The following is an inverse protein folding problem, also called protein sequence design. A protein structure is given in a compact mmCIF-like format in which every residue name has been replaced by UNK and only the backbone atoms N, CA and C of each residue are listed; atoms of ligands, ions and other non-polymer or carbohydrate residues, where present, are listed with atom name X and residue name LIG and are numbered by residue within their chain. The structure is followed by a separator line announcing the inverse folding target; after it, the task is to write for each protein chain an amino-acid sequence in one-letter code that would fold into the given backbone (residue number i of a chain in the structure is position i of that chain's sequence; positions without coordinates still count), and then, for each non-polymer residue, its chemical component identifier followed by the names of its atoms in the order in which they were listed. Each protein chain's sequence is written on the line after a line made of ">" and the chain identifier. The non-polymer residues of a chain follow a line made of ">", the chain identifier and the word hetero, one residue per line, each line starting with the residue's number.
data_IF_621246225597
#
_entry.id   IF_621246225597
#
_cell.length_a   1.000
_cell.length_b   1.000
_cell.length_c   1.000
_cell.angle_alpha   90.00
_cell.angle_beta   90.00
_cell.angle_gamma   90.00
#
_symmetry.space_group_name_H-M   'P 1'
#
loop_
_entity.id
_entity.type
_entity.pdbx_description
1 polymer ?
#
# COMPACT_ATOMS: atom_id res chain seq x y z
N UNK A 1 8.89 -21.42 7.08
CA UNK A 1 8.88 -21.38 5.59
C UNK A 1 7.19 -20.22 5.24
N UNK A 2 6.83 -20.06 6.05
CA UNK A 2 5.39 -19.04 5.42
C UNK A 2 5.95 -17.59 5.67
N UNK A 3 7.01 -17.58 6.61
CA UNK A 3 6.88 -15.92 5.89
C UNK A 3 7.81 -15.26 5.54
N UNK A 4 8.54 -16.41 4.64
CA UNK A 4 9.16 -16.48 3.10
C UNK A 4 8.82 -16.45 1.95
N UNK A 5 7.62 -16.98 2.12
CA UNK A 5 6.53 -17.37 1.36
C UNK A 5 6.20 -15.47 0.85
N UNK A 6 5.59 -15.18 2.07
CA UNK A 6 4.87 -13.92 1.88
C UNK A 6 5.97 -12.54 1.75
N UNK A 7 7.31 -12.78 2.29
CA UNK A 7 7.63 -11.75 1.77
C UNK A 7 8.24 -11.55 0.23
N UNK A 8 8.85 -13.14 -0.30
CA UNK A 8 8.25 -12.87 -2.05
C UNK A 8 7.27 -12.36 -2.54
N UNK A 9 5.95 -12.62 -2.38
CA UNK A 9 4.94 -12.26 -3.19
C UNK A 9 5.25 -10.33 -2.84
N UNK A 10 5.45 -9.81 -1.80
CA UNK A 10 5.82 -8.14 -1.63
C UNK A 10 6.73 -7.99 -2.32
N UNK A 11 7.93 -8.35 -2.65
CA UNK A 11 9.02 -8.13 -2.97
C UNK A 11 9.10 -7.92 -4.58
N UNK A 12 8.05 -8.80 -5.20
CA UNK A 12 8.16 -9.37 -6.62
C UNK A 12 7.23 -7.60 -7.46
N UNK A 13 6.49 -6.92 -6.19
CA UNK A 13 6.16 -5.57 -7.23
C UNK A 13 7.66 -4.70 -7.35
N UNK A 14 7.97 -4.63 -6.28
CA UNK A 14 9.14 -3.41 -5.74
C UNK A 14 10.33 -4.19 -6.34
N UNK A 15 10.60 -5.69 -6.87
CA UNK A 15 11.56 -5.58 -8.02
C UNK A 15 11.35 -5.49 -9.46
N UNK A 16 9.55 -5.43 -10.11
CA UNK A 16 9.44 -5.31 -11.08
C UNK A 16 9.60 -3.47 -11.24
N UNK A 17 9.31 -2.92 -10.60
CA UNK A 17 9.63 -1.13 -9.84
C UNK A 17 11.12 -1.07 -10.33
N UNK A 18 12.22 -1.76 -9.60
CA UNK A 18 13.24 -2.08 -9.45
C UNK A 18 14.33 -1.83 -10.78
N UNK A 19 13.46 -2.91 -11.70
CA UNK A 19 14.43 -3.16 -12.79
C UNK A 19 13.62 -2.38 -13.88
N UNK A 20 12.28 -2.19 -13.53
CA UNK A 20 11.76 -1.09 -14.61
C UNK A 20 12.80 0.45 -14.78
N UNK A 21 12.79 0.86 -13.29
CA UNK A 21 14.02 1.75 -13.33
C UNK A 21 15.27 1.51 -13.51
N UNK A 22 16.08 0.69 -13.39
CA UNK A 22 17.41 0.47 -13.86
C UNK A 22 17.25 0.05 -15.04
N UNK A 23 16.48 -0.52 -16.26
CA UNK A 23 16.72 -0.33 -17.47
C UNK A 23 16.29 0.94 -18.26
N UNK A 24 15.09 1.73 -17.85
CA UNK A 24 15.18 3.18 -18.26
C UNK A 24 16.40 4.03 -17.66
N UNK A 25 17.15 3.89 -16.74
CA UNK A 25 17.96 4.71 -16.28
C UNK A 25 19.29 4.57 -16.83
N UNK A 26 19.70 3.16 -17.57
CA UNK A 26 20.69 2.81 -17.91
C UNK A 26 21.03 3.26 -19.66
N UNK A 27 19.50 3.83 -20.01
CA UNK A 27 19.15 4.18 -21.29
C UNK A 27 19.84 6.14 -21.59
N UNK A 28 19.74 6.45 -20.24
CA UNK A 28 19.25 7.81 -20.30
C UNK A 28 20.49 8.39 -19.51
N UNK A 29 21.95 7.83 -19.03
CA UNK A 29 22.44 8.16 -18.09
C UNK A 29 22.11 8.61 -17.02
N UNK A 30 20.68 8.44 -16.39
CA UNK A 30 20.55 9.32 -15.29
C UNK A 30 20.63 8.35 -13.92
N UNK A 31 20.45 9.33 -12.93
CA UNK A 31 20.56 8.36 -11.40
C UNK A 31 19.00 8.42 -10.64
N UNK A 32 18.67 8.22 -9.53
CA UNK A 32 17.75 8.11 -8.90
C UNK A 32 17.55 8.08 -7.38
N UNK A 33 17.63 8.87 -6.81
CA UNK A 33 17.77 8.58 -5.39
C UNK A 33 15.60 8.39 -4.77
N UNK A 34 15.48 6.98 -4.44
CA UNK A 34 14.35 6.48 -3.69
C UNK A 34 14.68 6.63 -2.50
N UNK A 35 13.70 7.55 -1.76
CA UNK A 35 13.11 7.52 -0.53
C UNK A 35 11.80 6.87 0.26
N UNK A 36 11.94 6.58 1.00
CA UNK A 36 10.86 5.98 1.73
C UNK A 36 10.61 5.86 2.93
N UNK A 37 9.69 6.03 3.80
CA UNK A 37 9.56 5.89 4.92
C UNK A 37 9.15 4.77 5.14
N UNK A 38 9.18 3.60 6.67
CA UNK A 38 8.74 2.62 6.86
C UNK A 38 8.39 2.01 8.10
N UNK A 39 7.72 1.47 8.52
CA UNK A 39 7.52 0.88 9.53
C UNK A 39 8.08 -0.62 9.91
N UNK A 40 8.66 -1.27 9.21
CA UNK A 40 9.53 -2.63 8.50
C UNK A 40 9.85 -3.12 7.25
N UNK A 41 8.44 -3.44 7.01
CA UNK A 41 7.75 -4.19 5.88
C UNK A 41 8.70 -4.05 4.62
N UNK A 42 7.80 -2.57 4.14
CA UNK A 42 7.75 -2.32 3.12
C UNK A 42 8.92 -1.52 2.78
N UNK A 43 10.21 -0.97 4.19
CA UNK A 43 11.42 -0.80 3.80
C UNK A 43 12.55 -2.15 2.89
N UNK A 44 12.47 -3.17 3.96
CA UNK A 44 12.96 -4.33 3.69
C UNK A 44 12.89 -5.12 2.07
N UNK A 45 11.38 -4.92 1.72
CA UNK A 45 11.17 -4.97 0.69
C UNK A 45 11.55 -4.01 -0.46
N UNK A 46 11.94 -2.86 -0.42
CA UNK A 46 12.49 -1.94 -1.25
C UNK A 46 13.61 -1.76 -1.28
N UNK A 47 14.44 -2.51 -0.26
CA UNK A 47 15.98 -2.61 -0.35
C UNK A 47 16.18 -3.76 -1.02
N UNK A 48 15.50 -4.69 -0.66
CA UNK A 48 15.50 -6.13 -1.96
C UNK A 48 15.59 -5.92 -3.46
N UNK A 49 14.57 -4.62 -3.68
CA UNK A 49 14.04 -4.61 -4.89
C UNK A 49 15.77 -3.74 -5.36
N UNK A 50 16.40 -2.72 -4.77
CA UNK A 50 17.21 -1.97 -5.30
C UNK A 50 18.56 -2.19 -5.18
N UNK A 51 18.32 -2.83 -3.85
CA UNK A 51 20.28 -3.31 -3.76
C UNK A 51 20.77 -3.49 -4.97
N UNK A 52 21.97 -3.50 -4.83
CA UNK A 52 23.20 -3.51 -6.17
C UNK A 52 22.57 -3.01 -7.47
N UNK A 53 21.32 -2.63 -7.91
CA UNK A 53 21.00 -1.92 -9.07
C UNK A 53 21.99 -0.62 -9.72
N UNK A 54 22.47 -0.84 -10.60
CA UNK A 54 23.20 0.57 -11.07
C UNK A 54 22.03 2.21 -11.39
N UNK A 55 23.09 3.03 -10.86
CA UNK A 55 21.98 4.41 -10.84
C UNK A 55 20.87 4.34 -10.07
N UNK A 56 20.41 3.40 -8.92
CA UNK A 56 19.26 3.78 -7.44
C UNK A 56 20.44 3.84 -6.20
N UNK A 57 19.92 4.34 -6.15
CA UNK A 57 20.12 4.30 -4.19
C UNK A 57 18.65 4.77 -3.47
N UNK A 58 18.96 3.77 -2.24
CA UNK A 58 17.29 3.97 -1.52
C UNK A 58 18.24 4.28 -0.46
N UNK A 59 17.63 5.23 0.18
CA UNK A 59 17.36 6.19 1.08
C UNK A 59 15.75 5.35 2.25
N UNK A 60 16.10 4.41 3.10
CA UNK A 60 14.87 4.10 3.68
C UNK A 60 14.89 4.80 5.51
N UNK A 61 13.98 5.96 5.75
CA UNK A 61 13.43 6.50 7.11
C UNK A 61 12.60 5.61 8.10
N UNK A 62 13.53 5.31 9.28
CA UNK A 62 12.36 4.69 10.19
C UNK A 62 12.48 5.01 11.43
N UNK A 63 11.29 4.79 12.47
CA UNK A 63 11.36 5.25 13.63
C UNK A 63 12.41 4.80 14.07
N UNK A 64 13.44 5.00 14.98
CA UNK A 64 14.72 4.68 16.15
C UNK A 64 13.60 3.85 16.93
N UNK A 65 14.01 2.45 16.99
CA UNK A 65 13.65 1.27 18.62
C UNK A 65 12.25 1.57 17.85
N UNK A 66 11.48 1.77 16.87
CA UNK A 66 9.90 1.50 17.08
C UNK A 66 10.06 0.56 16.02
N UNK A 67 10.71 -0.27 15.43
CA UNK A 67 10.77 -1.09 14.54
C UNK A 67 11.11 -2.71 14.74
N UNK A 68 10.24 -3.58 14.44
CA UNK A 68 10.64 -4.91 15.17
C UNK A 68 12.33 -5.23 15.05
N UNK A 69 12.93 -6.33 15.75
CA UNK A 69 14.08 -6.27 15.93
C UNK A 69 14.76 -6.88 14.74
N UNK A 70 13.89 -7.86 14.06
CA UNK A 70 13.80 -8.49 12.97
C UNK A 70 14.23 -7.68 12.34
N UNK A 71 13.05 -6.72 11.64
CA UNK A 71 13.22 -6.55 10.36
C UNK A 71 14.57 -4.60 10.33
N UNK A 72 14.67 -4.21 11.67
CA UNK A 72 16.03 -3.53 11.66
C UNK A 72 16.82 -4.90 11.40
N UNK A 73 17.37 -5.70 11.69
CA UNK A 73 18.11 -6.68 11.19
C UNK A 73 18.26 -6.89 9.88
N UNK A 74 16.84 -7.22 9.19
CA UNK A 74 17.01 -7.42 7.78
C UNK A 74 17.27 -6.31 7.08
N UNK A 75 17.16 -5.22 7.20
CA UNK A 75 17.08 -3.84 6.91
C UNK A 75 18.77 -3.28 6.73
N UNK A 76 19.06 -3.27 8.33
CA UNK A 76 20.47 -2.94 8.29
C UNK A 76 21.76 -3.58 8.28
N UNK A 77 21.70 -4.73 7.99
CA UNK A 77 22.58 -5.61 7.64
C UNK A 77 22.82 -5.82 6.08
N UNK A 78 22.36 -5.24 5.29
CA UNK A 78 22.60 -5.11 3.96
C UNK A 78 23.64 -3.91 4.13
N UNK A 79 24.69 -4.85 3.25
CA UNK A 79 25.90 -3.88 2.90
C UNK A 79 26.34 -3.16 1.75
N UNK A 80 25.15 -3.03 1.00
CA UNK A 80 25.46 -2.24 -0.29
C UNK A 80 25.47 -1.09 -0.74
N UNK A 81 26.73 -0.34 -1.35
CA UNK A 81 26.85 0.80 -1.03
C UNK A 81 25.56 2.16 -1.75
N UNK A 82 24.71 1.74 -2.18
CA UNK A 82 23.76 2.27 -2.58
C UNK A 82 22.57 2.39 -1.72
N UNK A 83 22.55 1.46 -0.24
CA UNK A 83 21.52 1.17 0.43
C UNK A 83 22.23 2.00 1.91
N UNK A 84 21.14 3.05 2.18
CA UNK A 84 20.98 4.01 3.38
C UNK A 84 20.17 3.44 4.40
N UNK A 85 20.02 3.14 5.38
CA UNK A 85 19.41 3.23 6.56
C UNK A 85 19.20 4.85 7.40
N UNK A 86 18.28 5.34 7.65
CA UNK A 86 17.85 6.21 8.58
C UNK A 86 17.31 6.36 9.45
N UNK A 87 17.84 5.88 10.74
CA UNK A 87 17.06 6.06 12.32
C UNK A 87 16.45 7.50 12.41
N UNK A 88 15.19 7.68 12.48
CA UNK A 88 14.82 9.18 12.89
C UNK A 88 14.32 9.04 14.30
N UNK A 89 14.72 9.41 15.43
CA UNK A 89 14.11 10.27 16.60
C UNK A 89 12.67 10.44 16.32
N UNK A 90 11.74 9.33 16.70
CA UNK A 90 10.22 10.15 16.66
C UNK A 90 9.47 8.91 16.11
N UNK A 91 8.00 9.10 15.45
CA UNK A 91 7.72 7.84 15.42
C UNK A 91 7.41 7.82 13.75
N UNK A 92 6.63 6.92 13.59
CA UNK A 92 6.21 6.43 12.12
C UNK A 92 5.98 7.92 10.71
N UNK A 93 5.17 8.45 11.39
CA UNK A 93 4.29 9.65 11.11
C UNK A 93 5.21 10.76 10.88
N UNK A 94 6.33 10.88 11.91
CA UNK A 94 7.96 11.99 11.34
C UNK A 94 8.35 11.72 10.54
N UNK A 95 8.50 10.35 10.24
CA UNK A 95 9.11 10.03 9.16
C UNK A 95 8.74 9.96 7.78
N UNK A 96 7.24 9.77 7.63
CA UNK A 96 6.23 9.88 6.59
C UNK A 96 6.08 11.63 6.43
N UNK A 97 6.38 12.70 7.38
CA UNK A 97 6.01 13.81 7.44
C UNK A 97 7.37 14.72 6.38
N UNK A 98 8.36 13.81 7.24
CA UNK A 98 9.56 13.98 6.89
C UNK A 98 9.71 13.76 4.95
N UNK A 99 9.49 13.12 4.81
CA UNK A 99 9.74 12.26 3.42
C UNK A 99 8.54 13.30 2.65
N UNK A 100 6.84 13.68 3.11
CA UNK A 100 6.32 14.15 2.20
C UNK A 100 6.96 15.67 2.07
N UNK A 101 7.68 16.69 3.24
CA UNK A 101 8.34 17.81 2.75
C UNK A 101 9.00 18.18 2.28
N UNK A 102 10.27 17.33 1.81
CA UNK A 102 10.92 16.21 1.03
C UNK A 102 10.51 16.04 -0.81
N UNK A 103 8.99 16.03 -0.42
CA UNK A 103 8.58 15.77 -2.41
C UNK A 103 8.04 17.04 -2.60
N UNK A 104 7.77 17.97 -1.51
CA UNK A 104 6.69 19.09 -1.68
C UNK A 104 7.73 20.46 -2.47
N UNK A 105 9.11 20.50 -1.25
CA UNK A 105 10.51 21.02 -1.65
C UNK A 105 10.68 20.55 -3.39
N UNK A 106 10.10 20.77 -4.36
CA UNK A 106 10.46 21.12 -5.85
C UNK A 106 11.74 21.13 -5.87
N UNK A 107 12.40 22.37 -5.53
CA UNK A 107 14.31 22.78 -5.46
C UNK A 107 15.07 21.08 -5.18
N UNK A 108 14.72 21.12 -4.29
CA UNK A 108 15.43 19.52 -3.31
C UNK A 108 15.01 18.35 -3.88
N UNK A 109 13.91 18.07 -4.24
CA UNK A 109 13.68 16.90 -4.89
C UNK A 109 14.10 16.82 -6.23
N UNK A 110 13.90 17.87 -7.10
CA UNK A 110 14.56 18.14 -8.21
C UNK A 110 15.91 18.10 -8.18
N UNK A 111 16.61 18.37 -7.77
CA UNK A 111 18.07 18.63 -7.59
C UNK A 111 18.62 17.48 -7.22
N UNK A 112 18.17 16.36 -6.19
CA UNK A 112 18.26 15.30 -6.18
C UNK A 112 18.02 13.76 -7.17
N UNK A 113 17.47 14.06 -7.86
CA UNK A 113 16.49 12.97 -9.00
C UNK A 113 15.55 12.20 -7.79
N UNK A 114 14.73 12.96 -7.08
CA UNK A 114 14.22 12.18 -6.23
C UNK A 114 12.84 11.36 -6.34
N UNK A 115 12.93 10.10 -5.85
CA UNK A 115 11.94 9.15 -6.18
C UNK A 115 11.13 8.64 -4.97
N UNK A 116 9.92 8.17 -4.77
CA UNK A 116 9.41 7.08 -3.96
C UNK A 116 8.77 6.12 -4.21
N UNK A 117 8.70 4.78 -3.20
CA UNK A 117 8.16 3.38 -3.78
C UNK A 117 7.18 3.33 -2.14
N UNK A 118 6.67 4.74 -2.15
CA UNK A 118 5.29 4.55 -0.89
C UNK A 118 4.32 4.16 -1.61
N UNK A 119 3.27 3.33 -0.67
CA UNK A 119 1.98 2.78 -1.09
C UNK A 119 1.11 3.45 -1.80
N UNK A 120 1.39 4.60 -2.26
CA UNK A 120 0.83 6.00 -3.56
C UNK A 120 1.43 5.88 -4.80
N UNK A 121 2.41 5.11 -4.81
CA UNK A 121 3.28 4.94 -6.19
C UNK A 121 1.82 4.40 -7.00
N UNK A 122 1.66 5.12 -7.87
CA UNK A 122 1.05 4.65 -9.49
C UNK A 122 1.46 3.10 -9.82
N UNK A 123 2.75 2.80 -10.27
CA UNK A 123 3.52 1.86 -10.38
C UNK A 123 3.17 0.83 -9.61
N UNK A 124 3.16 1.21 -8.15
CA UNK A 124 2.78 0.03 -7.58
C UNK A 124 1.73 -0.43 -7.36
N UNK A 125 0.57 0.22 -7.71
CA UNK A 125 -0.89 -0.16 -7.61
C UNK A 125 -0.83 -0.92 -9.25
N UNK A 126 -0.24 -0.40 -10.29
CA UNK A 126 -0.51 -0.75 -11.29
C UNK A 126 0.08 -2.32 -11.81
N UNK A 127 1.34 -3.04 -10.97
CA UNK A 127 2.13 -3.62 -10.84
C UNK A 127 1.57 -5.24 -9.99
N UNK A 128 0.70 -4.60 -8.89
CA UNK A 128 -0.53 -5.86 -8.14
C UNK A 128 -1.77 -5.69 -9.06
N UNK A 129 -2.36 -5.06 -10.09
CA UNK A 129 -2.74 -5.78 -10.81
C UNK A 129 -3.16 -7.35 -12.14
N UNK A 130 -1.37 -7.79 -11.86
CA UNK A 130 -1.18 -8.74 -12.21
C UNK A 130 -1.43 -9.52 -10.94
N UNK A 131 -1.45 -9.82 -9.77
CA UNK A 131 -2.73 -10.60 -9.17
C UNK A 131 -3.50 -10.87 -9.38
N UNK A 132 -4.62 -10.32 -9.84
CA UNK A 132 -5.90 -10.73 -9.54
C UNK A 132 -6.23 -11.29 -11.50
N UNK A 133 -5.35 -10.99 -12.33
CA UNK A 133 -5.28 -11.62 -13.56
C UNK A 133 -4.88 -12.68 -13.56
N UNK A 134 -3.29 -13.11 -12.88
CA UNK A 134 -3.00 -14.43 -12.29
C UNK A 134 -4.32 -15.39 -11.87
N UNK A 135 -4.97 -15.09 -10.54
CA UNK A 135 -6.11 -15.85 -9.45
C UNK A 135 -6.79 -16.63 -10.83
N UNK A 136 -7.54 -14.86 -11.64
CA UNK A 136 -8.68 -15.39 -12.53
C UNK A 136 -7.77 -16.40 -13.79
N UNK A 137 -7.13 -16.53 -14.64
CA UNK A 137 -6.76 -17.36 -15.36
C UNK A 137 -6.64 -19.01 -14.57
N UNK A 138 -5.87 -19.14 -12.94
CA UNK A 138 -5.27 -20.11 -12.57
C UNK A 138 -6.23 -20.90 -12.18
N UNK A 139 -7.59 -19.80 -12.07
CA UNK A 139 -8.74 -20.90 -11.23
C UNK A 139 -9.85 -21.35 -12.54
N UNK A 140 -9.59 -20.39 -13.87
CA UNK A 140 -10.26 -21.09 -14.63
C UNK A 140 -11.90 -20.62 -14.38
N UNK A 141 -12.45 -19.73 -13.61
CA UNK A 141 -13.66 -19.22 -13.28
C UNK A 141 -14.05 -18.42 -14.27
N UNK A 142 -15.21 -18.12 -14.42
CA UNK A 142 -16.12 -17.53 -15.02
C UNK A 142 -16.27 -16.06 -14.34
N UNK A 143 -16.34 -16.34 -12.92
CA UNK A 143 -16.43 -14.90 -12.23
C UNK A 143 -15.56 -14.63 -11.08
N UNK A 144 -15.20 -14.07 -10.48
CA UNK A 144 -15.04 -14.02 -9.07
C UNK A 144 -15.19 -12.79 -8.39
N UNK A 145 -14.79 -12.98 -7.01
CA UNK A 145 -14.86 -12.21 -5.45
C UNK A 145 -13.19 -12.66 -5.14
N UNK A 146 -12.99 -10.83 -4.70
CA UNK A 146 -11.46 -10.97 -4.17
C UNK A 146 -12.19 -10.52 -2.55
N UNK A 147 -11.51 -11.23 -1.33
CA UNK A 147 -11.20 -10.64 -0.35
C UNK A 147 -10.18 -9.87 -0.01
N UNK A 148 -9.89 -8.69 -0.13
CA UNK A 148 -8.32 -8.28 0.29
C UNK A 148 -8.11 -7.41 1.61
N UNK A 149 -7.49 -7.97 2.56
CA UNK A 149 -6.75 -7.40 3.69
C UNK A 149 -6.28 -6.18 2.84
N UNK A 150 -6.93 -4.98 3.73
CA UNK A 150 -7.04 -3.56 3.23
C UNK A 150 -6.40 -2.43 4.22
N UNK A 151 -5.69 -1.52 4.61
CA UNK A 151 -4.88 -0.71 4.69
C UNK A 151 -4.88 0.74 4.19
N UNK A 152 -4.36 0.81 3.60
CA UNK A 152 -4.14 1.98 2.14
C UNK A 152 -4.69 1.57 1.23
N UNK A 153 -5.84 1.04 0.67
CA UNK A 153 -6.41 0.91 -0.11
C UNK A 153 -5.99 0.31 -1.58
N UNK A 154 -4.40 0.50 -1.63
CA UNK A 154 -3.88 0.09 -2.74
C UNK A 154 -3.77 -1.29 -3.18
N UNK A 155 -4.04 -2.30 -2.67
CA UNK A 155 -3.88 -3.35 -3.69
C UNK A 155 -5.51 -3.47 -3.94
N UNK A 156 -6.70 -3.59 -3.35
CA UNK A 156 -7.38 -3.97 -3.88
C UNK A 156 -8.42 -2.33 -4.76
N UNK A 157 -7.97 -1.62 -4.96
CA UNK A 157 -7.55 -0.08 -6.06
C UNK A 157 -7.04 -0.86 -7.50
N UNK A 158 -5.95 -1.68 -7.48
CA UNK A 158 -5.26 -2.58 -7.75
C UNK A 158 -6.40 -3.54 -8.99
N UNK A 159 -7.32 -4.55 -7.84
CA UNK A 159 -7.98 -5.41 -8.31
C UNK A 159 -9.75 -4.38 -8.93
N UNK A 160 -9.35 -3.23 -8.34
CA UNK A 160 -10.36 -2.26 -8.99
C UNK A 160 -10.14 -2.09 -10.58
N UNK A 161 -8.73 -1.52 -10.61
CA UNK A 161 -8.83 -1.23 -12.06
C UNK A 161 -8.39 -2.62 -12.83
N UNK A 162 -8.22 -3.66 -12.65
CA UNK A 162 -8.25 -4.82 -13.36
C UNK A 162 -9.56 -4.89 -13.75
N UNK A 163 -10.75 -4.95 -12.67
CA UNK A 163 -12.30 -5.12 -13.56
C UNK A 163 -12.57 -3.93 -14.18
N UNK A 164 -11.97 -2.61 -14.72
CA UNK A 164 -11.98 -1.63 -15.16
C UNK A 164 -10.99 -2.07 -16.61
N UNK A 165 -10.41 -2.74 -16.43
CA UNK A 165 -9.52 -3.33 -17.72
C UNK A 165 -10.26 -4.51 -18.35
N UNK A 166 -11.49 -4.92 -17.99
CA UNK A 166 -12.64 -5.85 -18.35
C UNK A 166 -12.29 -7.34 -17.93
N UNK A 167 -11.54 -7.51 -16.67
CA UNK A 167 -11.24 -8.79 -15.68
C UNK A 167 -12.62 -8.95 -15.14
N UNK A 168 -13.27 -10.35 -15.18
CA UNK A 168 -14.49 -10.70 -14.75
C UNK A 168 -14.61 -10.81 -13.09
N UNK A 169 -14.07 -9.71 -12.34
CA UNK A 169 -14.67 -9.57 -11.36
C UNK A 169 -15.95 -9.27 -10.50
N UNK A 170 -16.56 -9.72 -9.87
CA UNK A 170 -18.03 -9.77 -9.28
C UNK A 170 -17.96 -8.67 -8.02
N UNK A 171 -17.43 -9.09 -7.00
CA UNK A 171 -17.20 -7.75 -5.72
C UNK A 171 -15.45 -7.63 -5.43
N UNK A 172 -15.11 -6.98 -5.03
CA UNK A 172 -14.48 -6.41 -4.43
C UNK A 172 -14.68 -6.30 -2.71
N UNK A 173 -13.94 -7.10 -2.01
CA UNK A 173 -13.92 -7.38 -0.62
C UNK A 173 -13.20 -6.56 0.47
N UNK A 174 -13.34 -5.21 0.96
CA UNK A 174 -12.26 -4.83 1.89
C UNK A 174 -12.52 -5.37 3.07
N UNK A 175 -11.79 -6.14 3.65
CA UNK A 175 -11.33 -6.79 4.62
C UNK A 175 -10.16 -5.49 5.63
N UNK A 176 -10.68 -5.12 7.10
CA UNK A 176 -10.25 -4.39 7.87
C UNK A 176 -9.86 -5.15 9.01
N UNK A 177 -8.95 -4.77 9.98
CA UNK A 177 -9.14 -5.07 11.45
C UNK A 177 -9.87 -3.64 12.35
N UNK A 178 -9.58 -3.94 13.43
CA UNK A 178 -10.06 -3.11 14.12
C UNK A 178 -9.98 -1.58 13.80
N UNK A 179 -8.95 -0.96 12.94
CA UNK A 179 -8.78 0.32 12.40
C UNK A 179 -9.79 0.22 10.98
N UNK A 180 -10.92 0.79 11.39
CA UNK A 180 -12.23 -0.36 10.94
C UNK A 180 -12.60 1.19 9.49
N UNK A 181 -11.52 2.56 9.26
CA UNK A 181 -12.11 3.65 9.11
C UNK A 181 -12.99 2.95 7.06
N UNK A 182 -12.26 2.11 6.27
CA UNK A 182 -12.55 1.92 5.02
C UNK A 182 -14.11 1.05 5.03
N UNK A 183 -14.05 0.20 6.27
CA UNK A 183 -15.84 -0.39 6.33
C UNK A 183 -16.23 0.65 6.74
N UNK A 184 -16.66 1.56 7.42
CA UNK A 184 -16.92 2.92 7.75
C UNK A 184 -17.67 3.77 6.50
N UNK A 185 -16.30 3.95 5.60
CA UNK A 185 -16.18 4.60 4.47
C UNK A 185 -17.80 3.53 3.23
N UNK A 186 -17.26 2.41 3.34
CA UNK A 186 -18.17 1.84 2.55
C UNK A 186 -19.51 0.95 2.97
N UNK A 187 -19.70 0.93 3.94
CA UNK A 187 -20.84 0.23 4.57
C UNK A 187 -21.87 1.70 5.10
N UNK A 188 -21.48 2.81 5.54
CA UNK A 188 -22.30 3.92 6.42
C UNK A 188 -21.76 5.05 5.41
N UNK A 189 -20.69 5.28 4.77
CA UNK A 189 -20.17 6.55 4.00
C UNK A 189 -19.58 7.60 4.82
N UNK A 190 -19.18 6.56 6.22
CA UNK A 190 -18.60 7.50 7.49
C UNK A 190 -17.00 7.56 7.25
N UNK A 191 -16.22 8.22 6.78
CA UNK A 191 -14.66 8.79 6.56
C UNK A 191 -14.46 9.64 7.69
N UNK A 192 -14.66 9.22 8.46
CA UNK A 192 -13.70 10.36 9.70
C UNK A 192 -12.89 9.51 10.33
N UNK A 193 -11.75 10.26 10.73
CA UNK A 193 -10.78 9.29 11.60
C UNK A 193 -11.12 8.99 12.83
N UNK A 194 -10.49 7.84 13.71
CA UNK A 194 -10.28 7.75 15.19
C UNK A 194 -8.81 7.53 15.47
N UNK A 195 -9.39 7.46 16.37
CA UNK A 195 -7.66 6.73 17.35
C UNK A 195 -7.28 6.13 16.66
N UNK A 196 -6.29 5.69 16.35
CA UNK A 196 -5.36 4.85 15.76
C UNK A 196 -5.35 3.16 17.07
N UNK A 197 -6.09 1.86 16.83
CA UNK A 197 -5.64 0.94 17.87
C UNK A 197 -4.70 0.20 17.05
N UNK A 198 -3.91 -0.25 18.44
CA UNK A 198 -2.28 -1.12 17.85
C UNK A 198 -2.90 -2.36 17.60
N UNK A 199 -2.46 -3.18 16.81
CA UNK A 199 -3.12 -4.82 16.58
C UNK A 199 -1.82 -5.72 16.29
N UNK A 200 -2.40 -6.83 15.95
CA UNK A 200 -1.13 -7.84 15.21
C UNK A 200 -1.01 -8.03 13.98
N UNK A 201 -1.55 -6.82 13.12
CA UNK A 201 -1.34 -6.46 11.86
C UNK A 201 -1.00 -5.36 11.66
N UNK A 202 -0.24 -3.77 11.85
CA UNK A 202 0.10 -2.99 12.10
C UNK A 202 0.27 -2.61 10.63
N UNK A 203 0.40 -3.09 9.26
CA UNK A 203 0.83 -2.67 7.46
C UNK A 203 -0.78 -2.23 8.18
N UNK A 204 -2.06 -2.58 8.64
CA UNK A 204 -3.68 -2.72 8.26
C UNK A 204 -4.18 -1.33 9.63
N UNK A 205 -3.02 -0.98 10.53
CA UNK A 205 -3.04 0.11 11.60
C UNK A 205 -3.70 1.06 10.89
N UNK A 206 -4.48 1.99 10.42
CA UNK A 206 -4.62 3.16 9.62
C UNK A 206 -6.35 3.89 9.72
N UNK A 207 -5.54 5.12 9.73
CA UNK A 207 -7.02 5.54 10.22
C UNK A 207 -7.44 6.76 9.26
N UNK A 208 -6.34 6.59 8.23
CA UNK A 208 -6.47 7.44 6.59
C UNK A 208 -6.14 6.63 5.48
N UNK A 209 -6.56 6.04 4.63
CA UNK A 209 -6.26 5.43 3.46
C UNK A 209 -5.63 5.80 2.67
N UNK A 210 -4.22 6.34 2.26
CA UNK A 210 -3.93 7.40 0.99
C UNK A 210 -4.47 6.88 -0.17
N UNK A 211 -4.78 5.38 -0.96
CA UNK A 211 -5.17 5.53 -2.41
C UNK A 211 -6.72 5.56 -2.08
N UNK A 212 -7.67 5.98 -1.20
CA UNK A 212 -9.18 6.11 -1.26
C UNK A 212 -9.34 7.24 -1.60
N UNK A 213 -8.68 7.89 -1.82
CA UNK A 213 -8.94 9.46 -2.46
C UNK A 213 -8.53 9.09 -4.29
N UNK A 214 -8.22 8.26 -4.77
CA UNK A 214 -8.49 7.98 -6.05
C UNK A 214 -9.72 7.67 -6.49
N UNK A 215 -10.19 6.58 -5.54
CA UNK A 215 -11.96 6.00 -5.54
C UNK A 215 -12.55 7.21 -5.15
N UNK A 216 -12.25 8.30 -4.74
CA UNK A 216 -13.20 8.83 -4.52
C UNK A 216 -12.79 10.16 -5.99
N UNK A 217 -11.96 10.47 -6.31
CA UNK A 217 -11.69 10.91 -7.56
C UNK A 217 -12.40 10.48 -9.07
N UNK A 218 -12.49 9.09 -8.92
CA UNK A 218 -13.08 8.73 -9.85
C UNK A 218 -14.67 8.37 -9.97
N UNK A 219 -15.54 8.34 -8.55
CA UNK A 219 -16.83 8.47 -8.39
C UNK A 219 -16.95 9.31 -8.72
N UNK A 220 -16.62 11.09 -8.14
CA UNK A 220 -16.99 12.42 -8.70
C UNK A 220 -16.60 13.08 -10.34
N UNK A 221 -16.36 11.65 -11.19
CA UNK A 221 -16.15 12.14 -12.27
C UNK A 221 -14.98 12.63 -12.84
N UNK A 222 -14.54 11.99 -12.15
CA UNK A 222 -12.37 12.95 -12.07
C UNK A 222 -12.16 13.68 -12.56
N UNK A 223 -13.03 14.50 -11.35
CA UNK A 223 -13.13 16.35 -11.26
C UNK A 223 -11.98 16.89 -10.31
N UNK A 224 -10.61 17.06 -10.41
CA UNK A 224 -10.13 17.51 -9.56
C UNK A 224 -9.96 18.11 -8.00
N UNK A 225 -11.22 19.75 -8.18
CA UNK A 225 -11.66 20.70 -7.42
C UNK A 225 -12.52 19.69 -6.44
N UNK A 226 -13.36 18.88 -6.64
CA UNK A 226 -14.23 18.28 -5.84
C UNK A 226 -13.58 17.49 -5.15
N UNK A 227 -12.66 16.99 -5.88
CA UNK A 227 -12.00 15.63 -5.06
C UNK A 227 -11.47 16.35 -4.15
N UNK A 228 -10.44 17.70 -4.47
CA UNK A 228 -9.48 18.74 -3.43
C UNK A 228 -10.25 19.00 -2.08
N UNK A 229 -11.81 19.44 -2.35
CA UNK A 229 -12.59 20.10 -1.95
C UNK A 229 -12.79 18.95 -0.37
N UNK A 230 -13.44 17.72 -1.02
CA UNK A 230 -13.97 16.77 -0.25
C UNK A 230 -12.05 16.20 0.48
N UNK A 231 -11.41 16.23 0.26
CA UNK A 231 -9.98 16.04 1.10
C UNK A 231 -9.78 16.66 1.95
N UNK A 232 -10.25 18.47 1.17
CA UNK A 232 -10.08 19.22 2.79
C UNK A 232 -11.01 18.79 4.29
N UNK A 233 -11.83 18.53 3.30
CA UNK A 233 -12.73 18.56 4.70
C UNK A 233 -13.06 16.96 5.71
N UNK A 234 -11.80 16.11 4.65
CA UNK A 234 -11.09 14.91 5.45
C UNK A 234 -10.36 15.09 6.14
N UNK A 235 -9.39 16.35 6.39
CA UNK A 235 -8.66 16.79 7.04
C UNK A 235 -8.89 17.09 8.08
N UNK A 236 -9.97 17.90 7.74
CA UNK A 236 -10.91 18.45 9.53
C UNK A 236 -11.37 17.53 10.13
N UNK A 237 -11.19 16.15 9.81
CA UNK A 237 -12.42 15.12 10.34
C UNK A 237 -13.57 15.51 10.22
N UNK A 238 -14.54 15.94 9.04
CA UNK A 238 -15.80 16.29 9.15
C UNK A 238 -15.96 15.60 7.41
N UNK A 239 -16.67 14.73 7.15
CA UNK A 239 -16.63 14.37 6.07
C UNK A 239 -17.42 12.86 6.04
N UNK A 240 -18.77 12.77 5.34
CA UNK A 240 -19.05 11.96 4.72
C UNK A 240 -19.71 11.77 3.53
N UNK A 241 -19.61 10.43 2.84
CA UNK A 241 -19.65 10.02 1.60
C UNK A 241 -21.07 10.60 1.27
N UNK A 242 -21.97 10.77 0.61
CA UNK A 242 -23.30 11.16 0.10
C UNK A 242 -23.73 9.47 -0.55
N UNK A 243 -24.92 9.84 0.21
CA UNK A 243 -25.79 8.27 -0.76
C UNK A 243 -25.58 8.04 -2.03
N UNK A 244 -25.48 9.18 -3.22
CA UNK A 244 -25.10 8.58 -4.35
C UNK A 244 -23.58 7.83 -4.73
N UNK A 245 -22.78 8.83 -3.94
CA UNK A 245 -21.18 8.32 -3.81
C UNK A 245 -21.29 6.58 -3.33
N UNK A 246 -22.16 6.87 -2.13
CA UNK A 246 -21.92 5.23 -1.47
C UNK A 246 -22.42 4.27 -2.67
N UNK A 247 -23.56 4.52 -3.32
CA UNK A 247 -24.37 3.52 -4.42
C UNK A 247 -23.37 3.05 -5.41
N UNK A 248 -22.08 4.50 -5.73
CA UNK A 248 -21.85 4.10 -6.48
C UNK A 248 -20.43 2.57 -6.60
N UNK A 249 -20.30 3.38 -4.89
CA UNK A 249 -18.94 2.34 -4.12
C UNK A 249 -19.68 0.61 -4.59
N UNK A 250 -20.43 1.12 -3.67
CA UNK A 250 -21.71 -0.65 -3.32
C UNK A 250 -21.70 -1.29 -4.17
N UNK A 251 -21.71 -0.73 -5.71
CA UNK A 251 -21.25 -1.51 -6.76
C UNK A 251 -20.54 -2.42 -7.29
N UNK A 252 -19.60 -2.53 -6.81
CA UNK A 252 -17.88 -2.68 -6.82
C UNK A 252 -17.18 -3.27 -5.69
N UNK A 253 -17.74 -2.59 -4.67
CA UNK A 253 -17.19 -2.95 -3.19
C UNK A 253 -17.98 -3.61 -2.02
N UNK A 254 -17.75 -4.47 -1.25
CA UNK A 254 -18.23 -4.49 -0.22
C UNK A 254 -16.89 -4.30 0.84
N UNK A 255 -17.23 -4.24 1.96
CA UNK A 255 -16.73 -4.29 3.58
C UNK A 255 -16.94 -5.33 4.48
N UNK A 256 -16.19 -5.93 5.39
CA UNK A 256 -16.05 -6.71 6.59
C UNK A 256 -14.99 -6.08 7.49
N UNK A 257 -14.97 -6.50 8.77
CA UNK A 257 -13.91 -6.16 9.98
C UNK A 257 -13.91 -7.25 10.45
N UNK A 258 -12.80 -7.98 11.31
CA UNK A 258 -12.40 -8.86 12.11
C UNK A 258 -11.54 -8.09 12.76
N UNK A 259 -11.98 -8.55 14.24
CA UNK A 259 -11.43 -8.53 15.49
C UNK A 259 -10.06 -9.16 16.05
N UNK A 260 -9.13 -9.09 16.55
CA UNK A 260 -7.72 -9.84 16.75
C UNK A 260 -7.93 -11.17 16.88
N UNK A 261 -9.19 -11.46 17.45
CA UNK A 261 -9.72 -12.95 18.15
C UNK A 261 -10.27 -13.45 16.80
N UNK A 262 -11.06 -12.88 16.10
CA UNK A 262 -11.35 -13.59 14.67
C UNK A 262 -10.47 -13.74 13.87
N UNK A 263 -9.12 -12.57 13.85
CA UNK A 263 -8.03 -12.96 13.27
C UNK A 263 -7.14 -14.24 13.31
N UNK A 264 -7.44 -14.34 14.96
CA UNK A 264 -6.16 -15.49 15.05
C UNK A 264 -6.48 -16.47 14.86
N UNK A 265 -8.13 -16.95 15.29
CA UNK A 265 -9.15 -18.02 15.07
C UNK A 265 -8.93 -17.75 13.08
N UNK A 266 -8.80 -17.50 12.43
CA UNK A 266 -8.55 -17.15 10.86
C UNK A 266 -7.19 -17.89 10.61
N UNK A 267 -6.51 -17.06 11.35
CA UNK A 267 -4.85 -17.69 11.06
C UNK A 267 -4.49 -19.10 11.78
N UNK A 268 -5.23 -19.50 12.59
CA UNK A 268 -5.23 -20.84 13.32
C UNK A 268 -5.65 -22.10 12.88
N UNK A 269 -7.25 -21.51 11.85
CA UNK A 269 -7.71 -22.46 11.07
C UNK A 269 -6.89 -23.37 10.20
N UNK A 270 -6.85 -25.31 10.10
CA UNK A 270 -5.92 -25.25 9.22
C UNK A 270 -6.32 -25.06 7.31
N UNK A 271 -5.74 -24.14 6.48
CA UNK A 271 -5.91 -23.41 5.45
C UNK A 271 -6.21 -24.97 4.47
N UNK A 272 -7.06 -25.16 3.95
CA UNK A 272 -7.41 -26.05 2.32
C UNK A 272 -5.36 -26.42 1.74
N UNK A 273 -4.92 -25.47 1.92
CA UNK A 273 -2.81 -25.48 1.43
C UNK A 273 -2.33 -26.11 2.41
N UNK A 274 -2.63 -26.28 3.97
CA UNK A 274 -1.97 -27.19 4.84
C UNK A 274 -2.46 -28.62 4.60
N UNK A 275 -3.12 -29.23 3.99
CA UNK A 275 -3.52 -30.52 3.73
C UNK A 275 -2.42 -31.31 2.79
N UNK A 276 -1.78 -31.88 3.37
CA UNK A 276 -0.75 -32.84 2.40
C UNK A 276 -1.52 -33.35 0.74
N UNK A 277 -1.51 -33.20 0.25
CA UNK A 277 -1.45 -33.89 -1.50
C UNK A 277 -1.71 -35.18 -1.30
#
# INVERSE_FOLDING_TARGET
>A
HLAHRRQRQMCIRDRLIGNFYEYYLSKNENFINIIVATSGDTGAGAIDAIKRKKNLNIFVLHPHNRISSVQRRIMCTVKEKNVFNIAIEGNFDDCQNLVKAMFVDQNFSKKINMSGVNSINWARIVAQTVYYFFCFFSLKSKKLNFSVPTGNFGDIYAGYLAKKMGLPIDKLIVATNQNDILHRAISKGDYTSKKVSETFSPSMDIQLASNFERLIFEIQGCNSDKTKNIMAKVKENNYKLDETSLNKINKDFLSEKLNEDETCLLYTSPSPRDRPL
#
